data_IF_451473763485
#
_entry.id   IF_451473763485
#
_cell.length_a   1.000
_cell.length_b   1.000
_cell.length_c   1.000
_cell.angle_alpha   90.00
_cell.angle_beta   90.00
_cell.angle_gamma   90.00
#
_symmetry.space_group_name_H-M   'P 1'
#
loop_
_entity.id
_entity.type
_entity.pdbx_description
1 polymer ?
#
# COMPACT_ATOMS: atom_id res chain seq x y z
N UNK A 1 0.12 4.46 23.29
CA UNK A 1 1.60 3.56 22.57
C UNK A 1 2.63 3.87 23.20
N UNK A 2 2.84 3.91 24.53
CA UNK A 2 4.06 4.11 25.14
C UNK A 2 5.06 3.24 25.28
N UNK A 3 4.52 1.72 24.84
CA UNK A 3 5.95 0.79 24.60
C UNK A 3 6.61 1.05 23.43
N UNK A 4 6.13 1.57 21.98
CA UNK A 4 6.95 1.81 21.28
C UNK A 4 7.71 2.79 21.20
N UNK A 5 7.13 4.40 22.01
CA UNK A 5 7.98 5.04 22.15
C UNK A 5 9.66 4.47 22.94
N UNK A 6 9.39 3.46 24.06
CA UNK A 6 10.39 2.79 24.75
C UNK A 6 11.60 2.26 23.97
N UNK A 7 10.29 1.82 23.24
CA UNK A 7 11.76 0.92 22.34
C UNK A 7 12.37 1.72 21.37
N UNK A 8 11.62 2.28 20.63
CA UNK A 8 12.82 3.72 19.75
C UNK A 8 13.16 4.76 20.54
N UNK A 9 13.40 4.74 21.29
CA UNK A 9 14.14 5.36 22.48
C UNK A 9 15.17 4.81 23.20
N UNK A 10 15.59 3.53 23.29
CA UNK A 10 16.34 2.49 23.46
C UNK A 10 17.50 2.83 22.15
N UNK A 11 16.40 2.73 20.80
CA UNK A 11 17.36 2.87 19.74
C UNK A 11 17.56 4.49 19.11
N UNK A 12 17.89 5.16 20.31
CA UNK A 12 18.56 6.28 20.02
C UNK A 12 17.42 7.70 19.71
N UNK A 13 16.04 7.20 19.49
CA UNK A 13 15.02 8.63 18.84
C UNK A 13 14.32 9.16 20.37
N UNK A 14 14.53 10.92 20.31
CA UNK A 14 13.59 11.55 21.25
C UNK A 14 12.03 11.25 20.06
N UNK A 15 10.91 10.63 21.40
CA UNK A 15 9.85 10.46 21.25
C UNK A 15 8.76 11.42 21.92
N UNK A 16 8.25 12.10 20.93
CA UNK A 16 6.65 12.70 21.66
C UNK A 16 5.37 11.49 21.34
N UNK A 17 4.79 11.05 22.02
CA UNK A 17 3.89 11.20 22.48
C UNK A 17 2.90 11.92 23.17
N UNK A 18 1.45 12.48 22.40
CA UNK A 18 0.86 13.37 22.94
C UNK A 18 -0.44 12.68 23.63
N UNK A 19 -0.98 12.97 24.35
CA UNK A 19 -2.37 12.72 24.97
C UNK A 19 -3.29 13.26 23.70
N UNK A 20 -4.38 12.64 23.43
CA UNK A 20 -4.91 12.94 22.16
C UNK A 20 -6.12 13.03 22.80
N UNK A 21 -6.91 11.90 23.64
CA UNK A 21 -8.17 11.50 24.25
C UNK A 21 -8.91 13.12 24.19
N UNK A 22 -8.53 14.16 25.13
CA UNK A 22 -9.18 14.97 24.63
C UNK A 22 -10.21 16.10 23.57
N UNK A 23 -8.79 15.77 22.38
CA UNK A 23 -8.82 15.66 21.24
C UNK A 23 -9.81 14.69 20.45
N UNK A 24 -10.06 14.05 20.55
CA UNK A 24 -11.22 12.79 20.16
C UNK A 24 -12.24 12.54 20.85
N UNK A 25 -12.06 13.03 22.31
CA UNK A 25 -14.03 12.47 23.14
C UNK A 25 -13.80 13.80 23.23
N UNK A 26 -14.69 14.64 22.55
CA UNK A 26 -15.19 16.06 22.96
C UNK A 26 -15.90 15.88 23.59
N UNK A 27 -15.87 16.52 24.84
CA UNK A 27 -16.50 16.98 25.82
C UNK A 27 -17.95 16.99 25.64
N UNK A 28 -18.58 17.65 24.53
CA UNK A 28 -19.66 17.65 23.91
C UNK A 28 -20.12 17.27 22.56
N UNK A 29 -20.92 16.60 22.02
CA UNK A 29 -21.03 16.41 20.66
C UNK A 29 -21.97 17.87 20.47
N UNK A 30 -22.25 18.86 20.36
CA UNK A 30 -23.56 19.45 20.18
C UNK A 30 -22.16 21.07 20.31
N UNK A 31 -21.29 20.36 20.25
CA UNK A 31 -20.22 22.32 19.79
C UNK A 31 -19.01 21.30 19.07
N UNK A 32 -19.38 21.43 17.75
CA UNK A 32 -18.50 20.78 17.03
C UNK A 32 -16.93 21.33 16.46
N UNK A 33 -15.84 20.89 16.97
CA UNK A 33 -14.79 22.01 16.52
C UNK A 33 -14.10 20.46 15.49
N UNK A 34 -13.15 21.55 14.62
CA UNK A 34 -11.76 20.75 14.01
C UNK A 34 -10.79 19.66 14.97
N UNK A 35 -11.24 18.54 14.42
CA UNK A 35 -10.37 17.84 15.31
C UNK A 35 -8.85 17.49 14.81
N UNK A 36 -8.67 18.02 13.54
CA UNK A 36 -7.79 17.90 12.78
C UNK A 36 -7.06 19.56 13.07
N UNK A 37 -7.63 20.26 13.52
CA UNK A 37 -6.81 21.34 13.71
C UNK A 37 -6.38 21.58 15.24
N UNK A 38 -7.02 20.83 15.63
CA UNK A 38 -6.96 20.86 17.08
C UNK A 38 -5.41 19.66 17.47
N UNK A 39 -5.58 18.72 16.96
CA UNK A 39 -4.17 17.97 16.89
C UNK A 39 -3.34 18.61 16.11
N UNK A 40 -3.38 19.12 14.64
CA UNK A 40 -1.83 20.04 14.14
C UNK A 40 -1.59 21.44 15.44
N UNK A 41 -2.44 21.67 15.79
CA UNK A 41 -1.48 22.48 17.26
C UNK A 41 -1.09 22.21 18.42
N UNK A 42 -1.50 20.67 18.86
CA UNK A 42 -1.02 20.05 19.91
C UNK A 42 0.39 19.66 19.34
N UNK A 43 0.78 19.70 18.35
CA UNK A 43 2.13 18.96 17.63
C UNK A 43 3.03 20.13 17.54
N UNK A 44 2.37 21.31 16.82
CA UNK A 44 3.03 22.98 16.72
C UNK A 44 3.45 22.92 18.24
N UNK A 45 2.86 23.03 18.94
CA UNK A 45 3.18 23.42 20.52
C UNK A 45 4.33 22.24 20.74
N UNK A 46 4.46 21.57 20.50
CA UNK A 46 5.04 20.61 21.58
C UNK A 46 6.79 20.66 19.93
N UNK A 47 6.38 20.90 19.19
CA UNK A 47 7.84 21.56 17.97
C UNK A 47 8.39 22.23 18.39
N UNK A 48 7.38 23.71 18.40
CA UNK A 48 8.47 24.59 19.49
C UNK A 48 8.98 24.49 20.13
N UNK A 49 7.87 23.71 21.38
CA UNK A 49 8.88 23.57 22.39
C UNK A 49 10.33 23.22 22.14
N UNK A 50 10.51 21.28 21.62
CA UNK A 50 11.64 21.08 21.47
C UNK A 50 12.55 22.30 21.09
N UNK A 51 12.33 22.85 19.79
CA UNK A 51 13.56 23.51 19.26
C UNK A 51 13.57 24.85 19.97
N UNK A 52 12.68 25.38 21.11
CA UNK A 52 13.35 25.92 21.72
C UNK A 52 14.14 25.31 23.21
N UNK A 53 14.95 23.95 23.03
CA UNK A 53 15.23 23.86 23.81
C UNK A 53 14.56 22.82 25.37
N UNK A 54 13.60 22.28 24.61
CA UNK A 54 12.36 21.48 25.65
C UNK A 54 11.85 22.32 27.05
N UNK A 55 11.98 23.10 27.62
CA UNK A 55 11.98 23.65 28.93
C UNK A 55 10.37 23.88 28.66
N UNK A 56 9.61 24.08 28.40
CA UNK A 56 7.99 23.93 28.28
C UNK A 56 7.29 22.54 28.41
N UNK A 57 7.91 21.73 27.73
CA UNK A 57 7.73 20.51 28.09
C UNK A 57 8.49 19.66 29.30
N UNK A 58 9.14 20.45 30.04
CA UNK A 58 9.69 19.91 31.74
C UNK A 58 11.17 18.98 31.26
N UNK A 59 11.76 18.79 29.80
CA UNK A 59 12.86 18.41 29.13
C UNK A 59 13.60 19.40 28.36
N UNK A 60 15.22 18.25 28.90
CA UNK A 60 16.05 19.08 28.29
C UNK A 60 16.17 18.50 26.92
N UNK A 61 15.98 19.14 25.63
CA UNK A 61 15.68 18.94 24.06
C UNK A 61 16.73 19.32 23.64
N UNK A 62 18.00 19.97 23.92
CA UNK A 62 19.14 20.85 23.43
C UNK A 62 19.59 19.40 22.60
N UNK A 63 20.03 18.15 23.01
CA UNK A 63 20.30 17.02 22.27
C UNK A 63 19.49 16.23 20.88
N UNK A 64 18.43 17.18 20.75
CA UNK A 64 17.61 16.40 19.99
C UNK A 64 17.90 17.27 18.68
N UNK A 65 17.90 16.49 17.44
CA UNK A 65 17.61 16.75 16.03
C UNK A 65 16.63 16.88 15.48
N UNK A 66 15.95 18.05 15.97
CA UNK A 66 14.47 18.57 15.45
C UNK A 66 14.73 18.48 13.64
N UNK A 67 15.53 18.36 13.09
CA UNK A 67 15.90 18.90 11.28
C UNK A 67 15.25 17.71 10.52
N UNK A 68 14.67 16.37 11.20
CA UNK A 68 14.11 15.65 10.25
C UNK A 68 13.27 15.08 11.33
N UNK A 69 11.84 15.68 11.83
CA UNK A 69 11.06 14.88 12.78
C UNK A 69 10.56 13.32 11.53
N UNK A 70 10.14 12.83 12.25
CA UNK A 70 9.27 11.74 11.82
C UNK A 70 7.56 11.80 12.49
N UNK A 71 6.83 11.07 11.49
CA UNK A 71 5.27 11.26 12.40
C UNK A 71 4.73 9.39 12.29
N UNK A 72 4.79 9.17 13.63
CA UNK A 72 4.11 7.60 13.09
C UNK A 72 2.17 8.00 14.25
N UNK A 73 1.69 7.07 12.97
CA UNK A 73 0.29 7.36 13.33
C UNK A 73 -0.73 6.31 13.33
N UNK A 74 -1.66 5.91 14.35
CA UNK A 74 -2.38 4.77 14.20
C UNK A 74 -4.01 5.15 14.38
N UNK A 75 -4.52 4.57 13.67
CA UNK A 75 -6.33 4.83 13.16
C UNK A 75 -6.95 5.76 12.51
N UNK A 76 -7.48 6.66 13.40
CA UNK A 76 -8.13 8.18 12.84
C UNK A 76 -6.73 9.16 12.83
N UNK A 77 -5.94 8.60 13.24
CA UNK A 77 -4.73 9.75 12.92
C UNK A 77 -3.88 9.88 12.14
N UNK A 78 -3.98 8.46 10.91
CA UNK A 78 -3.40 8.80 9.79
C UNK A 78 -4.49 9.80 9.05
N UNK A 79 -5.29 10.17 9.08
CA UNK A 79 -5.84 11.38 8.09
C UNK A 79 -4.90 12.48 8.67
N UNK A 80 -5.13 12.73 9.76
CA UNK A 80 -4.20 13.90 10.30
C UNK A 80 -2.81 13.83 10.10
N UNK A 81 -1.84 12.35 10.01
CA UNK A 81 -0.60 13.05 9.64
C UNK A 81 -0.39 13.20 8.36
N UNK A 82 -1.55 12.53 7.60
CA UNK A 82 -1.23 13.34 6.42
C UNK A 82 -1.29 15.08 6.12
N UNK A 83 -2.22 15.65 6.23
CA UNK A 83 -2.42 16.93 6.53
C UNK A 83 -1.86 17.85 7.40
N UNK A 84 -1.15 17.18 8.38
CA UNK A 84 -0.33 18.13 9.02
C UNK A 84 1.21 18.32 8.58
N UNK A 85 1.79 16.69 7.48
CA UNK A 85 3.01 16.56 6.84
C UNK A 85 2.92 17.67 5.50
N UNK A 86 1.59 17.85 5.43
CA UNK A 86 1.36 19.10 3.86
C UNK A 86 1.72 20.57 4.83
N UNK A 87 0.97 20.53 5.80
CA UNK A 87 0.86 22.06 6.37
C UNK A 87 2.36 22.47 6.65
N UNK A 88 3.14 21.86 7.22
CA UNK A 88 5.05 21.66 7.39
C UNK A 88 5.82 21.70 6.22
N UNK A 89 5.23 21.17 5.26
CA UNK A 89 6.38 21.13 4.10
C UNK A 89 7.21 21.90 4.00
N UNK A 90 6.61 23.33 3.78
CA UNK A 90 7.44 25.06 3.84
C UNK A 90 7.89 25.21 5.10
N UNK A 91 7.50 24.97 6.23
CA UNK A 91 7.84 25.16 7.22
C UNK A 91 9.58 24.82 7.68
N UNK A 92 9.36 25.57 9.11
CA UNK A 92 10.86 25.57 9.99
C UNK A 92 11.33 23.58 10.02
N UNK A 93 10.11 23.12 10.21
CA UNK A 93 10.49 21.34 10.43
C UNK A 93 9.73 20.34 9.75
N UNK A 94 10.04 20.36 8.23
CA UNK A 94 8.91 19.69 7.54
C UNK A 94 9.39 18.14 7.67
N UNK A 95 8.06 17.17 7.86
CA UNK A 95 7.80 16.04 8.05
C UNK A 95 8.51 15.00 7.17
N UNK A 96 9.37 14.19 7.75
CA UNK A 96 10.51 13.76 6.76
C UNK A 96 10.06 12.29 6.46
N UNK A 97 9.26 11.75 7.22
CA UNK A 97 8.53 10.59 6.92
C UNK A 97 7.26 10.16 7.71
N UNK A 98 6.53 9.26 7.07
CA UNK A 98 5.51 8.80 8.02
C UNK A 98 5.20 7.31 8.06
N UNK A 99 5.12 7.07 9.12
CA UNK A 99 4.67 5.83 9.43
C UNK A 99 3.14 5.46 9.96
N UNK A 100 2.22 4.72 9.69
CA UNK A 100 1.36 4.37 10.16
C UNK A 100 0.71 2.89 10.20
N UNK A 101 -0.05 2.54 11.42
CA UNK A 101 -0.30 1.18 11.85
C UNK A 101 -2.01 1.71 11.29
N UNK A 102 -2.63 0.20 10.48
CA UNK A 102 -4.61 0.46 10.15
C UNK A 102 -4.36 1.93 10.34
N UNK A 103 -4.31 3.18 9.10
CA UNK A 103 -4.70 4.65 9.19
C UNK A 103 -5.84 3.86 8.69
N UNK A 104 -6.95 4.76 9.10
CA UNK A 104 -8.22 5.35 8.60
C UNK A 104 -8.16 6.70 7.56
N UNK A 105 -8.55 6.58 6.41
CA UNK A 105 -8.38 7.69 5.65
C UNK A 105 -9.85 8.47 5.13
N UNK A 106 -11.21 7.65 5.84
CA UNK A 106 -12.59 7.42 4.93
C UNK A 106 -13.20 8.62 5.44
N UNK A 107 -12.51 9.39 5.19
CA UNK A 107 -13.95 10.81 4.57
C UNK A 107 -14.48 10.72 3.19
N UNK A 108 -14.04 9.52 2.39
CA UNK A 108 -14.71 8.67 0.91
C UNK A 108 -15.68 8.15 0.88
N UNK A 109 -16.36 7.27 2.52
CA UNK A 109 -17.53 6.73 2.59
C UNK A 109 -18.47 7.80 2.98
N UNK A 110 -18.31 8.65 3.84
CA UNK A 110 -19.26 9.46 4.58
C UNK A 110 -19.11 11.02 3.84
N UNK A 111 -18.28 11.17 2.63
CA UNK A 111 -18.38 12.30 1.84
C UNK A 111 -19.39 12.58 0.92
N UNK A 112 -20.44 13.84 0.99
CA UNK A 112 -21.54 13.30 0.03
C UNK A 112 -20.94 13.38 -1.56
N UNK A 113 -19.46 13.42 -1.90
CA UNK A 113 -18.80 13.52 -3.22
C UNK A 113 -18.28 11.64 -3.08
N UNK A 114 -18.56 10.71 -2.61
CA UNK A 114 -17.39 10.04 -2.73
C UNK A 114 -16.26 9.63 -3.16
N UNK A 115 -15.18 10.99 -3.00
CA UNK A 115 -14.11 10.88 -3.28
C UNK A 115 -12.79 11.07 -1.84
N UNK A 116 -12.02 9.98 -2.06
CA UNK A 116 -10.98 10.44 -1.49
C UNK A 116 -10.30 11.16 -1.52
N UNK A 117 -9.90 12.11 -0.09
CA UNK A 117 -9.00 12.80 0.03
C UNK A 117 -7.67 13.41 -0.37
N UNK A 118 -7.17 14.29 -0.48
CA UNK A 118 -5.85 14.17 -1.69
C UNK A 118 -4.74 13.45 -1.33
N UNK A 119 -3.89 12.96 -2.17
CA UNK A 119 -2.67 11.69 -2.10
C UNK A 119 -1.72 11.96 -1.03
N UNK A 120 -0.69 11.01 -0.61
CA UNK A 120 -0.26 11.54 0.85
C UNK A 120 0.62 12.85 -0.08
N UNK A 121 1.46 13.25 1.41
CA UNK A 121 2.24 13.96 0.94
C UNK A 121 4.08 13.52 0.15
N UNK A 122 4.69 13.97 -0.42
CA UNK A 122 5.98 13.52 -0.99
C UNK A 122 6.80 13.32 -0.28
N UNK A 123 6.75 12.43 1.10
CA UNK A 123 7.70 12.24 1.74
C UNK A 123 7.35 10.65 1.95
N UNK A 124 8.79 9.54 2.58
CA UNK A 124 8.68 8.19 2.34
C UNK A 124 7.58 8.15 3.24
N UNK A 125 6.82 7.43 2.60
CA UNK A 125 5.37 6.55 3.75
C UNK A 125 5.35 5.27 3.76
N UNK A 126 4.77 4.68 5.06
CA UNK A 126 4.65 3.68 5.03
C UNK A 126 3.67 3.04 5.52
N UNK A 127 2.63 2.39 5.52
CA UNK A 127 1.45 2.00 6.08
C UNK A 127 1.20 0.72 6.29
N UNK A 128 1.25 0.33 7.87
CA UNK A 128 0.81 -0.99 7.86
C UNK A 128 -0.20 -2.03 8.30
N UNK A 129 -1.03 -2.89 7.70
CA UNK A 129 -2.09 -3.21 8.76
C UNK A 129 -2.35 -4.41 8.47
N UNK A 130 -3.46 -4.97 9.16
CA UNK A 130 -3.59 -6.64 9.24
C UNK A 130 -4.45 -6.48 8.45
N UNK A 131 -4.42 -8.06 7.71
CA UNK A 131 -5.37 -8.44 6.95
C UNK A 131 -6.84 -9.44 7.77
N UNK A 132 -6.97 -8.91 9.21
CA UNK A 132 -7.56 -9.23 9.96
C UNK A 132 -8.52 -8.15 10.77
N UNK A 133 -7.90 -6.82 10.29
CA UNK A 133 -8.45 -5.32 10.92
C UNK A 133 -9.73 -5.19 10.56
N UNK A 134 -10.84 -5.15 11.64
CA UNK A 134 -12.47 -5.24 11.41
C UNK A 134 -12.50 -3.59 12.22
N UNK A 135 -11.67 -2.64 12.13
CA UNK A 135 -11.98 -1.34 12.09
C UNK A 135 -11.63 -0.72 10.82
N UNK A 136 -10.79 -0.53 10.42
CA UNK A 136 -10.70 0.25 9.06
C UNK A 136 -10.33 -0.37 8.07
N UNK A 137 -9.87 -1.82 8.23
CA UNK A 137 -9.85 -2.84 7.03
C UNK A 137 -9.08 -2.73 6.05
N UNK A 138 -8.83 -2.12 4.77
CA UNK A 138 -8.17 -1.98 4.08
C UNK A 138 -8.36 -0.38 3.30
N UNK A 139 -8.51 0.03 4.05
CA UNK A 139 -8.31 1.64 3.98
C UNK A 139 -7.16 2.47 2.96
N UNK A 140 -5.68 1.95 3.78
CA UNK A 140 -4.59 2.23 3.58
C UNK A 140 -4.92 2.15 2.16
N UNK A 141 -4.69 0.44 1.48
CA UNK A 141 -4.41 -0.15 0.40
C UNK A 141 -5.39 0.58 -0.41
N UNK A 142 -6.45 0.79 -0.58
CA UNK A 142 -7.75 1.24 -0.91
C UNK A 142 -7.05 2.81 -1.73
N UNK A 143 -6.64 3.73 -0.38
CA UNK A 143 -6.57 4.96 -0.52
C UNK A 143 -5.08 5.10 -1.52
N UNK A 144 -4.24 4.11 -1.48
CA UNK A 144 -2.79 4.31 -2.11
C UNK A 144 -3.39 3.60 -3.68
N UNK A 145 -4.27 3.15 -3.96
CA UNK A 145 -4.47 2.61 -4.77
C UNK A 145 -5.19 3.84 -5.57
N UNK A 146 -5.99 3.71 -5.49
CA UNK A 146 -6.62 5.25 -5.77
C UNK A 146 -5.76 6.53 -6.50
N UNK A 147 -4.60 6.86 -5.60
CA UNK A 147 -3.38 7.53 -5.87
C UNK A 147 -2.11 7.08 -6.17
N UNK A 148 -2.51 5.78 -7.07
CA UNK A 148 -0.96 5.20 -7.69
C UNK A 148 -0.38 6.28 -8.31
N UNK A 149 -0.97 7.26 -9.29
CA UNK A 149 -0.21 7.88 -10.14
C UNK A 149 -0.02 9.32 -9.75
N UNK A 150 -0.35 9.57 -8.31
CA UNK A 150 -0.25 10.97 -8.28
C UNK A 150 1.54 11.14 -7.94
N UNK A 151 1.94 12.37 -8.67
CA UNK A 151 3.48 12.27 -8.59
C UNK A 151 3.91 12.50 -6.98
N UNK A 152 5.22 11.72 -7.07
CA UNK A 152 5.63 11.97 -6.12
C UNK A 152 7.57 11.47 -6.40
N UNK A 153 7.86 11.95 -5.84
CA UNK A 153 9.63 11.63 -5.70
C UNK A 153 10.01 10.29 -4.68
N UNK A 154 9.61 11.00 -3.57
CA UNK A 154 9.47 9.62 -2.39
C UNK A 154 8.88 7.77 -2.30
N UNK A 155 9.27 7.19 -2.10
CA UNK A 155 8.20 5.99 -1.97
C UNK A 155 7.13 5.94 -1.14
N UNK A 156 6.02 5.18 -1.16
CA UNK A 156 4.91 5.14 -0.11
C UNK A 156 4.49 3.52 -0.81
N UNK A 157 4.40 3.02 0.18
CA UNK A 157 4.12 1.87 0.72
C UNK A 157 2.96 1.55 1.52
N UNK A 158 2.38 -0.08 1.12
CA UNK A 158 1.24 -0.19 2.48
C UNK A 158 1.94 -1.54 2.16
N UNK A 159 2.10 -2.33 3.25
CA UNK A 159 2.59 -3.93 3.93
C UNK A 159 1.20 -4.14 4.64
N UNK A 160 0.51 -5.35 3.89
CA UNK A 160 -0.85 -6.14 4.86
C UNK A 160 -0.15 -7.28 5.29
N UNK A 161 -0.36 -7.52 6.14
CA UNK A 161 0.89 -8.37 7.29
C UNK A 161 -0.30 -9.81 7.65
N UNK A 162 -0.47 -10.81 7.58
CA UNK A 162 -1.41 -12.18 7.81
C UNK A 162 -1.71 -12.11 9.45
N UNK A 163 -3.25 -12.03 9.74
CA UNK A 163 -3.60 -12.39 11.21
C UNK A 163 -3.09 -11.22 12.02
N UNK A 164 -2.86 -10.45 12.08
CA UNK A 164 -2.91 -8.89 12.78
C UNK A 164 -4.55 -8.13 12.24
N UNK A 165 -4.56 -7.42 13.67
CA UNK A 165 -5.38 -6.88 13.78
C UNK A 165 -5.64 -5.00 14.09
N UNK A 166 -6.90 -4.68 14.13
CA UNK A 166 -6.62 -3.30 14.64
C UNK A 166 -5.81 -2.53 15.55
N UNK A 167 -6.26 -3.27 16.68
CA UNK A 167 -6.13 -2.36 18.18
C UNK A 167 -5.50 -3.46 19.11
N UNK A 168 -5.27 -5.14 19.01
CA UNK A 168 -4.49 -5.79 19.67
C UNK A 168 -2.73 -5.44 20.30
N UNK A 169 -2.46 -4.63 19.36
CA UNK A 169 -1.30 -3.70 19.84
C UNK A 169 -1.39 -3.12 21.32
N UNK A 170 -2.51 -2.98 21.08
CA UNK A 170 -2.71 -1.80 22.51
C UNK A 170 -2.97 -2.61 23.71
N UNK A 171 -2.26 -2.78 24.64
CA UNK A 171 -2.03 -3.07 25.85
C UNK A 171 -3.09 -2.99 26.67
N UNK A 172 -3.22 -2.15 26.77
CA UNK A 172 -4.77 -1.65 27.42
C UNK A 172 -5.92 -3.00 26.89
N UNK A 173 -6.40 -3.17 25.80
CA UNK A 173 -7.22 -3.36 25.02
C UNK A 173 -7.01 -5.01 25.13
N UNK A 174 -5.73 -5.23 24.51
CA UNK A 174 -5.21 -6.92 25.15
C UNK A 174 -5.21 -7.43 26.31
N UNK A 175 -5.14 -6.52 27.79
CA UNK A 175 -5.23 -7.37 29.16
C UNK A 175 -6.50 -7.24 29.36
N UNK A 176 -7.31 -6.22 28.68
CA UNK A 176 -9.33 -6.93 28.52
C UNK A 176 -9.35 -7.72 28.00
N UNK A 177 -8.72 -8.47 26.94
CA UNK A 177 -8.99 -9.50 26.32
C UNK A 177 -9.96 -8.81 24.83
N UNK A 178 -10.08 -7.85 24.23
CA UNK A 178 -10.85 -6.95 23.67
C UNK A 178 -10.04 -6.94 22.45
N UNK A 179 -10.34 -7.85 21.13
CA UNK A 179 -9.40 -8.20 19.60
C UNK A 179 -10.74 -8.28 18.83
N UNK A 180 -10.25 -7.32 18.25
CA UNK A 180 -11.10 -6.98 16.99
C UNK A 180 -11.45 -8.11 15.86
N UNK A 181 -10.65 -9.25 15.87
CA UNK A 181 -9.97 -10.13 14.88
C UNK A 181 -10.98 -11.46 14.84
N UNK A 182 -12.29 -11.50 13.96
CA UNK A 182 -12.98 -12.18 14.51
C UNK A 182 -12.72 -13.89 14.21
N UNK A 183 -11.64 -14.17 13.30
CA UNK A 183 -10.92 -15.16 12.71
C UNK A 183 -10.03 -15.59 13.42
N UNK A 184 -9.60 -15.80 14.36
CA UNK A 184 -8.53 -16.15 15.15
C UNK A 184 -8.72 -17.27 15.56
N UNK A 185 -9.53 -18.44 15.46
CA UNK A 185 -9.48 -19.73 15.84
C UNK A 185 -8.38 -20.66 15.22
N UNK A 186 -7.33 -19.84 14.05
CA UNK A 186 -6.56 -20.71 13.37
C UNK A 186 -4.80 -20.23 14.02
N UNK A 187 -5.06 -19.32 15.10
CA UNK A 187 -3.74 -19.24 15.59
C UNK A 187 -3.17 -17.54 15.05
N UNK A 188 -3.71 -16.62 15.59
CA UNK A 188 -3.28 -15.22 14.94
C UNK A 188 -2.72 -15.09 16.02
N UNK A 189 -1.44 -13.96 15.42
CA UNK A 189 -0.60 -13.35 16.44
C UNK A 189 -0.90 -13.34 17.57
N UNK A 190 0.15 -12.83 19.27
CA UNK A 190 -0.60 -12.34 20.24
C UNK A 190 0.14 -11.32 20.43
N UNK A 191 -0.52 -10.69 21.15
CA UNK A 191 -0.77 -9.12 21.57
C UNK A 191 1.48 -8.78 21.70
N UNK A 192 2.12 -9.67 22.12
CA UNK A 192 3.10 -9.79 22.16
C UNK A 192 4.02 -9.68 20.83
N UNK A 193 3.71 -10.64 20.01
CA UNK A 193 3.89 -10.81 18.50
C UNK A 193 3.86 -9.55 17.72
N UNK A 194 2.50 -8.80 18.44
CA UNK A 194 1.65 -7.42 17.60
C UNK A 194 2.78 -6.34 17.48
N UNK A 195 3.26 -5.96 19.33
CA UNK A 195 3.99 -5.47 19.57
C UNK A 195 5.30 -5.32 18.90
N UNK A 196 6.47 -6.55 19.01
CA UNK A 196 7.40 -7.17 18.14
C UNK A 196 7.48 -6.57 16.71
N UNK A 197 5.99 -7.10 15.87
CA UNK A 197 6.12 -6.64 14.86
C UNK A 197 6.55 -5.23 14.36
N UNK A 198 5.04 -4.63 15.20
CA UNK A 198 4.91 -3.40 15.18
C UNK A 198 6.11 -2.54 14.87
N UNK A 199 7.50 -3.05 16.49
CA UNK A 199 8.18 -2.14 17.13
C UNK A 199 9.28 -2.45 16.38
N UNK A 200 9.91 -3.40 15.62
CA UNK A 200 10.98 -4.06 14.50
C UNK A 200 10.67 -3.13 13.45
N UNK A 201 9.63 -3.52 12.60
CA UNK A 201 9.31 -2.35 11.70
C UNK A 201 9.71 -1.30 11.57
N UNK A 202 8.78 -0.58 12.36
CA UNK A 202 8.96 0.99 12.74
C UNK A 202 10.72 1.20 13.42
N UNK A 203 10.94 0.84 13.96
CA UNK A 203 12.29 1.02 14.39
C UNK A 203 13.37 0.68 12.96
N UNK A 204 13.37 -0.37 12.13
CA UNK A 204 13.65 -0.79 10.66
C UNK A 204 13.61 0.60 9.55
N UNK A 205 12.14 1.32 9.54
CA UNK A 205 11.79 2.20 8.51
C UNK A 205 12.61 3.56 9.31
N UNK A 206 12.31 3.66 10.18
CA UNK A 206 12.72 4.89 11.04
C UNK A 206 14.37 4.76 10.74
N UNK A 207 14.96 4.26 10.94
CA UNK A 207 16.76 3.91 10.40
C UNK A 207 16.86 4.23 9.19
N UNK A 208 16.06 3.19 8.22
CA UNK A 208 16.36 3.62 6.86
C UNK A 208 15.94 5.00 6.33
N UNK A 209 14.60 5.53 6.58
CA UNK A 209 13.95 6.99 6.12
C UNK A 209 14.57 8.65 6.49
N UNK A 210 15.24 8.11 8.06
CA UNK A 210 15.51 9.24 8.70
C UNK A 210 17.03 9.11 9.18
N UNK A 211 17.75 8.01 9.44
CA UNK A 211 18.87 7.70 9.14
C UNK A 211 19.81 6.86 8.61
N UNK A 212 19.33 6.87 7.43
CA UNK A 212 20.18 6.78 5.97
C UNK A 212 20.53 5.29 6.50
N UNK A 213 20.21 4.53 6.89
CA UNK A 213 20.66 3.36 6.99
C UNK A 213 20.17 2.32 5.93
N UNK A 214 21.13 1.20 5.69
CA UNK A 214 20.92 0.42 4.66
C UNK A 214 19.86 -0.40 4.88
N UNK A 215 18.54 -0.97 4.21
CA UNK A 215 17.85 -1.92 4.95
C UNK A 215 17.29 -2.15 3.20
N UNK A 216 16.10 -3.97 3.70
CA UNK A 216 15.19 -4.06 2.32
C UNK A 216 14.10 -3.52 2.34
N UNK A 217 14.16 -2.12 2.99
CA UNK A 217 12.69 -1.43 2.34
C UNK A 217 13.42 -0.98 1.30
N UNK A 218 12.69 -1.27 0.35
CA UNK A 218 12.27 -0.40 -1.27
C UNK A 218 12.21 0.83 -1.63
N UNK A 219 12.55 1.83 -0.94
CA UNK A 219 12.84 3.25 -0.69
C UNK A 219 12.99 4.01 -1.96
N UNK A 220 13.50 3.32 -2.78
CA UNK A 220 13.79 3.64 -4.62
C UNK A 220 13.26 3.26 -5.19
N UNK A 221 12.57 3.43 -6.56
CA UNK A 221 11.92 3.07 -7.96
C UNK A 221 12.94 1.71 -8.17
N UNK A 222 14.09 1.19 -7.89
CA UNK A 222 14.52 0.48 -9.14
C UNK A 222 15.10 -0.83 -7.84
N UNK A 223 14.93 -0.27 -6.68
CA UNK A 223 14.85 -1.90 -5.53
C UNK A 223 13.89 -2.70 -5.91
N UNK A 224 14.01 -3.94 -5.73
CA UNK A 224 13.50 -4.99 -5.60
C UNK A 224 12.38 -4.83 -4.61
N UNK A 225 11.20 -5.25 -4.58
CA UNK A 225 10.24 -5.40 -3.72
C UNK A 225 10.06 -7.05 -3.02
N UNK A 226 10.36 -6.57 -1.45
CA UNK A 226 11.27 -8.25 -1.16
C UNK A 226 9.66 -9.06 -0.80
N UNK A 227 9.24 -10.25 -0.74
CA UNK A 227 8.54 -11.00 -0.46
C UNK A 227 7.86 -11.15 1.46
N UNK A 228 9.33 -10.69 2.03
CA UNK A 228 9.09 -10.68 3.71
C UNK A 228 10.12 -9.38 3.73
N UNK A 229 8.95 -9.11 5.05
CA UNK A 229 9.84 -7.73 5.43
C UNK A 229 10.17 -8.21 7.35
N UNK A 230 11.38 -8.51 7.76
CA UNK A 230 11.66 -8.92 8.98
C UNK A 230 11.57 -10.53 9.34
N UNK A 231 11.28 -11.17 8.05
CA UNK A 231 11.24 -12.51 8.51
C UNK A 231 9.27 -12.57 8.26
N UNK A 232 8.78 -11.58 8.09
CA UNK A 232 6.85 -11.45 8.23
C UNK A 232 6.54 -11.60 6.70
N UNK A 233 5.99 -12.81 6.22
CA UNK A 233 5.07 -12.64 4.80
C UNK A 233 4.09 -11.40 4.95
N UNK A 234 4.38 -10.68 3.64
CA UNK A 234 3.28 -9.46 3.37
C UNK A 234 3.13 -9.33 2.09
N UNK A 235 1.86 -8.61 1.69
CA UNK A 235 1.44 -8.17 0.86
C UNK A 235 1.78 -6.65 0.57
N UNK A 236 2.78 -6.59 -0.22
CA UNK A 236 2.57 -5.02 -0.41
C UNK A 236 1.83 -4.09 -1.87
N UNK A 237 1.39 -3.34 -1.45
CA UNK A 237 1.00 -1.94 -2.32
C UNK A 237 2.02 -1.23 -2.64
N UNK A 238 3.24 -0.97 -3.32
CA UNK A 238 4.29 0.17 -3.69
C UNK A 238 4.08 1.00 -4.51
N UNK A 239 3.94 2.48 -4.58
CA UNK A 239 4.14 3.04 -5.40
C UNK A 239 5.50 4.22 -5.12
N UNK A 240 6.50 3.83 -6.32
CA UNK A 240 7.87 4.30 -5.93
C UNK A 240 8.16 5.61 -7.41
N UNK A 241 8.41 6.51 -7.64
CA UNK A 241 8.17 6.88 -8.83
C UNK A 241 9.96 7.42 -9.30
N UNK A 242 9.98 6.15 -10.57
CA UNK A 242 11.20 6.07 -11.29
C UNK A 242 11.17 7.69 -12.02
N UNK A 243 11.93 8.43 -12.41
CA UNK A 243 12.19 9.13 -13.20
C UNK A 243 11.96 8.67 -14.75
N UNK A 244 10.88 8.71 -15.14
CA UNK A 244 10.74 8.28 -16.35
C UNK A 244 9.53 7.07 -16.51
N UNK A 245 9.27 6.48 -15.14
CA UNK A 245 8.13 5.88 -14.95
C UNK A 245 7.05 5.79 -15.78
N UNK A 246 6.25 4.86 -16.99
CA UNK A 246 5.51 5.24 -17.62
C UNK A 246 4.35 4.52 -16.83
N UNK A 247 2.76 4.92 -16.52
CA UNK A 247 1.81 3.79 -15.79
C UNK A 247 0.96 4.16 -16.84
N UNK A 248 0.28 2.66 -17.43
CA UNK A 248 -0.35 2.25 -18.01
C UNK A 248 -1.96 1.84 -16.93
N UNK A 249 -2.21 3.27 -16.77
CA UNK A 249 -3.61 3.41 -15.64
C UNK A 249 -4.88 2.47 -16.35
N UNK A 250 -5.62 1.55 -15.76
CA UNK A 250 -6.79 1.24 -15.98
C UNK A 250 -7.83 2.15 -16.13
N UNK A 251 -8.21 2.28 -17.56
CA UNK A 251 -10.05 3.03 -18.02
C UNK A 251 -8.98 4.32 -18.55
N UNK A 252 -7.41 4.19 -18.63
CA UNK A 252 -7.26 5.38 -19.27
C UNK A 252 -6.73 4.99 -20.73
N UNK A 253 -6.77 5.52 -21.84
CA UNK A 253 -6.63 5.63 -23.08
C UNK A 253 -4.99 4.74 -24.07
N UNK A 254 -4.01 5.14 -23.13
CA UNK A 254 -2.45 4.44 -22.88
C UNK A 254 -2.65 3.22 -22.43
N UNK A 255 -3.73 2.98 -21.64
CA UNK A 255 -3.74 1.48 -21.01
C UNK A 255 -4.57 0.56 -21.86
N UNK A 256 -5.43 0.63 -22.73
CA UNK A 256 -6.10 -0.41 -23.84
C UNK A 256 -5.34 -1.22 -24.56
N UNK A 257 -5.69 -2.57 -24.34
CA UNK A 257 -5.04 -4.07 -24.61
C UNK A 257 -4.94 -4.00 -25.96
N UNK A 258 -4.22 -3.76 -26.68
CA UNK A 258 -3.84 -3.95 -28.04
C UNK A 258 -3.96 -5.33 -28.70
N UNK A 259 -4.21 -6.18 -27.91
CA UNK A 259 -4.41 -7.74 -27.82
C UNK A 259 -5.37 -8.15 -26.93
N UNK A 260 -6.43 -8.56 -26.98
CA UNK A 260 -7.14 -9.68 -26.13
C UNK A 260 -7.78 -10.68 -26.99
N UNK A 261 -7.42 -11.70 -27.07
CA UNK A 261 -7.53 -13.28 -27.66
C UNK A 261 -7.64 -14.39 -26.63
N UNK A 262 -8.97 -14.76 -26.08
CA UNK A 262 -9.62 -15.57 -25.82
C UNK A 262 -9.22 -14.71 -23.89
N UNK A 263 -9.57 -13.77 -24.17
CA UNK A 263 -9.76 -13.01 -22.37
C UNK A 263 -10.93 -11.99 -23.03
N UNK A 264 -12.04 -11.50 -21.70
CA UNK A 264 -12.86 -10.85 -21.49
C UNK A 264 -11.78 -9.95 -20.71
N UNK A 265 -11.71 -8.33 -21.48
CA UNK A 265 -11.26 -7.55 -20.67
C UNK A 265 -12.30 -5.86 -20.58
N UNK A 266 -12.84 -6.22 -19.33
CA UNK A 266 -13.58 -4.97 -19.15
C UNK A 266 -12.89 -3.93 -17.97
N UNK A 267 -13.50 -2.52 -18.14
CA UNK A 267 -12.98 -1.62 -17.21
C UNK A 267 -14.42 -1.41 -16.57
N UNK A 268 -13.92 -1.32 -15.31
CA UNK A 268 -15.11 -1.35 -14.04
C UNK A 268 -14.56 -1.25 -12.92
N UNK A 269 -15.75 -0.54 -11.88
CA UNK A 269 -15.43 -0.21 -10.83
C UNK A 269 -16.19 -1.42 -9.49
N UNK A 270 -15.87 -1.41 -8.34
CA UNK A 270 -16.16 -2.64 -7.56
C UNK A 270 -17.41 -1.60 -6.51
N UNK A 271 -18.21 -1.84 -6.05
CA UNK A 271 -19.00 -1.46 -4.85
C UNK A 271 -18.47 -1.17 -3.59
N UNK A 272 -18.79 0.22 -2.55
CA UNK A 272 -18.29 0.29 -1.19
C UNK A 272 -19.62 -0.78 -0.98
N UNK A 273 -19.19 -1.62 0.31
CA UNK A 273 -20.17 -2.27 0.99
C UNK A 273 -20.99 -1.13 1.54
N UNK A 274 -22.17 -1.70 1.65
CA UNK A 274 -23.75 -0.63 2.18
C UNK A 274 -24.13 0.56 1.56
N UNK A 275 -23.25 0.57 0.11
CA UNK A 275 -23.88 1.78 -0.44
C UNK A 275 -25.21 1.20 -1.20
N UNK A 276 -26.46 1.86 -0.93
CA UNK A 276 -27.91 1.51 -1.74
C UNK A 276 -28.38 2.06 -2.79
N UNK A 277 -27.63 2.56 -3.63
CA UNK A 277 -27.80 3.73 -4.79
C UNK A 277 -27.57 2.44 -6.13
N UNK A 278 -29.14 3.20 -6.94
CA UNK A 278 -29.20 2.41 -8.22
C UNK A 278 -27.83 1.76 -9.07
N UNK A 279 -28.48 0.66 -9.67
CA UNK A 279 -27.42 -0.55 -10.92
C UNK A 279 -27.36 0.52 -11.83
N UNK A 280 -26.09 1.55 -11.39
CA UNK A 280 -25.51 2.24 -12.93
C UNK A 280 -25.02 1.22 -13.51
N UNK A 281 -24.57 1.49 -14.85
CA UNK A 281 -23.91 0.59 -15.63
C UNK A 281 -22.49 1.04 -14.95
N UNK A 282 -21.64 -0.08 -15.31
CA UNK A 282 -19.72 0.18 -15.07
C UNK A 282 -19.33 -0.44 -13.95
N UNK A 283 -20.19 -1.24 -13.24
CA UNK A 283 -19.77 -2.22 -11.66
C UNK A 283 -19.52 -3.56 -12.32
N UNK A 284 -18.35 -3.89 -11.89
CA UNK A 284 -18.03 -5.33 -11.87
C UNK A 284 -18.60 -6.04 -11.63
N UNK A 285 -19.49 -7.31 -11.94
CA UNK A 285 -20.53 -8.37 -11.23
C UNK A 285 -19.42 -9.16 -9.98
N UNK A 286 -19.98 -9.07 -8.95
CA UNK A 286 -18.94 -9.26 -7.86
C UNK A 286 -19.59 -10.78 -7.12
N UNK A 287 -20.55 -11.51 -7.88
CA UNK A 287 -21.34 -12.83 -6.97
C UNK A 287 -20.15 -14.01 -6.81
N UNK A 288 -19.21 -14.07 -7.57
CA UNK A 288 -18.61 -15.04 -7.89
C UNK A 288 -17.16 -15.01 -7.19
N UNK A 289 -16.70 -13.65 -7.47
CA UNK A 289 -14.93 -12.90 -7.24
C UNK A 289 -14.44 -13.06 -5.93
N UNK A 290 -15.73 -13.59 -4.28
CA UNK A 290 -14.89 -12.71 -3.34
C UNK A 290 -14.74 -11.10 -3.25
N UNK A 291 -14.65 -10.76 -1.83
CA UNK A 291 -14.80 -9.58 -2.15
C UNK A 291 -13.87 -8.99 -2.32
N UNK A 292 -13.79 -7.82 -3.14
CA UNK A 292 -12.42 -7.02 -3.87
C UNK A 292 -12.46 -5.74 -3.52
N UNK A 293 -11.70 -5.60 -2.20
CA UNK A 293 -11.92 -4.18 -1.41
C UNK A 293 -11.22 -3.42 -1.87
N UNK A 294 -11.59 -2.98 -3.41
CA UNK A 294 -10.85 -1.41 -4.40
C UNK A 294 -12.23 -0.94 -4.59
N UNK A 295 -12.53 -0.41 -3.58
CA UNK A 295 -13.88 0.42 -4.76
C UNK A 295 -14.05 1.61 -5.30
N UNK A 296 -15.06 1.91 -6.09
CA UNK A 296 -15.08 3.65 -6.57
C UNK A 296 -13.70 3.78 -7.44
N UNK A 297 -12.76 3.16 -7.90
CA UNK A 297 -11.94 3.52 -8.84
C UNK A 297 -11.79 2.49 -9.95
N UNK A 298 -11.40 2.99 -11.14
CA UNK A 298 -11.31 2.39 -12.51
C UNK A 298 -10.14 0.44 -12.23
N UNK A 299 -10.77 0.09 -12.07
CA UNK A 299 -10.01 -1.13 -12.60
C UNK A 299 -10.38 -2.12 -14.16
N UNK A 300 -9.22 -3.03 -14.82
CA UNK A 300 -9.00 -3.61 -15.78
C UNK A 300 -9.90 -4.82 -15.17
N UNK A 301 -10.92 -5.62 -15.06
CA UNK A 301 -10.85 -6.82 -15.46
C UNK A 301 -10.75 -7.86 -16.46
N UNK A 302 -10.16 -9.21 -16.25
CA UNK A 302 -9.16 -9.75 -17.51
C UNK A 302 -10.01 -11.24 -16.88
N UNK A 303 -10.68 -11.69 -17.58
CA UNK A 303 -10.93 -13.25 -17.67
C UNK A 303 -10.70 -14.03 -18.38
N UNK A 304 -10.29 -15.01 -18.35
CA UNK A 304 -9.27 -15.99 -19.04
C UNK A 304 -10.16 -17.60 -19.30
N UNK A 305 -10.43 -17.56 -20.64
CA UNK A 305 -11.33 -18.44 -21.13
C UNK A 305 -10.92 -19.92 -21.23
N UNK A 306 -9.54 -19.82 -21.99
CA UNK A 306 -8.70 -21.48 -22.37
C UNK A 306 -7.25 -20.70 -22.69
N UNK A 307 -6.66 -20.17 -22.96
CA UNK A 307 -5.47 -19.61 -22.97
C UNK A 307 -5.53 -18.53 -23.56
N UNK A 308 -6.14 -17.43 -22.59
CA UNK A 308 -6.38 -15.90 -22.88
C UNK A 308 -5.16 -15.34 -22.87
N UNK A 309 -5.14 -14.48 -23.66
CA UNK A 309 -3.93 -13.46 -23.80
C UNK A 309 -4.26 -11.93 -23.64
N UNK A 310 -4.20 -11.11 -22.92
CA UNK A 310 -4.31 -9.43 -23.12
C UNK A 310 -2.36 -9.25 -23.03
N UNK A 311 -2.69 -8.04 -24.14
CA UNK A 311 -1.20 -7.76 -24.52
C UNK A 311 -1.74 -6.05 -24.23
N UNK A 312 -0.60 -5.19 -24.28
CA UNK A 312 -0.21 -3.84 -23.59
C UNK A 312 1.18 -3.29 -24.65
N UNK A 313 0.76 -2.34 -25.19
CA UNK A 313 1.88 -2.45 -25.92
C UNK A 313 3.02 -0.92 -25.36
N UNK A 314 3.97 -1.01 -25.21
CA UNK A 314 5.42 -0.65 -24.49
C UNK A 314 5.36 1.22 -25.22
N UNK A 315 5.11 2.80 -24.38
CA UNK A 315 5.37 3.21 -25.17
C UNK A 315 6.86 3.58 -25.62
N UNK A 316 7.46 4.19 -26.59
CA UNK A 316 8.66 4.23 -27.42
C UNK A 316 9.56 4.67 -26.02
N UNK A 317 9.01 5.88 -24.96
CA UNK A 317 9.64 6.99 -23.59
C UNK A 317 10.49 5.59 -23.09
N UNK A 318 9.26 4.23 -22.61
CA UNK A 318 9.71 3.46 -21.26
C UNK A 318 10.49 2.10 -22.23
N UNK A 319 11.07 2.46 -23.35
CA UNK A 319 11.40 1.25 -23.95
C UNK A 319 12.94 0.75 -23.30
N UNK A 320 13.34 1.64 -22.34
CA UNK A 320 14.44 1.28 -21.96
C UNK A 320 14.29 0.81 -20.67
N UNK A 321 12.71 -0.43 -20.18
CA UNK A 321 12.76 -0.37 -19.17
C UNK A 321 13.64 -1.61 -18.35
N UNK A 322 14.10 -1.46 -17.21
CA UNK A 322 14.71 -2.55 -16.73
C UNK A 322 13.60 -3.33 -15.53
N UNK A 323 12.32 -3.18 -15.20
CA UNK A 323 11.43 -4.06 -14.28
C UNK A 323 10.23 -3.66 -15.05
N UNK A 324 8.86 -4.28 -15.16
CA UNK A 324 7.76 -3.97 -15.02
C UNK A 324 6.61 -4.06 -13.34
N UNK A 325 6.39 -3.71 -13.24
CA UNK A 325 5.48 -3.99 -11.73
C UNK A 325 3.48 -3.81 -12.51
N UNK A 326 3.37 -5.10 -11.89
CA UNK A 326 1.92 -5.04 -11.75
C UNK A 326 0.98 -4.97 -10.66
N UNK A 327 -0.08 -3.62 -11.27
CA UNK A 327 -0.61 -3.21 -9.61
C UNK A 327 -2.09 -4.44 -9.80
N UNK A 328 -2.06 -5.11 -8.96
CA UNK A 328 -2.78 -6.39 -9.46
C UNK A 328 -3.66 -7.17 -8.43
N UNK A 329 -4.57 -7.42 -8.24
CA UNK A 329 -5.66 -8.66 -7.52
C UNK A 329 -6.17 -9.33 -8.20
N UNK A 330 -6.11 -11.17 -7.63
CA UNK A 330 -6.99 -11.98 -8.15
C UNK A 330 -8.06 -11.81 -7.76
N UNK A 331 -9.13 -12.36 -8.63
CA UNK A 331 -10.59 -12.78 -8.45
C UNK A 331 -10.97 -14.06 -8.47
N UNK A 332 -12.17 -14.32 -7.57
CA UNK A 332 -12.56 -16.09 -7.73
C UNK A 332 -12.71 -16.87 -6.84
N UNK A 333 -13.51 -17.33 -6.11
CA UNK A 333 -13.44 -18.58 -5.92
C UNK A 333 -12.67 -20.19 -6.56
N UNK A 334 -11.58 -20.14 -6.17
CA UNK A 334 -10.72 -21.38 -7.08
C UNK A 334 -10.60 -22.27 -6.84
N UNK A 335 -11.14 -22.92 -6.06
CA UNK A 335 -11.55 -24.00 -5.41
C UNK A 335 -10.56 -23.59 -4.31
N UNK A 336 -10.43 -24.25 -2.94
CA UNK A 336 -9.30 -24.48 -1.77
C UNK A 336 -8.31 -24.85 -1.79
N UNK A 337 -8.36 -25.45 -3.04
CA UNK A 337 -7.16 -27.11 -3.95
C UNK A 337 -6.52 -25.61 -4.39
N UNK A 338 -6.70 -24.82 -5.10
CA UNK A 338 -5.54 -23.53 -6.02
C UNK A 338 -4.83 -22.80 -5.07
N UNK A 339 -3.55 -22.71 -5.09
CA UNK A 339 -2.85 -21.47 -3.91
C UNK A 339 -2.79 -20.97 -4.71
N UNK A 340 -3.25 -20.12 -5.94
CA UNK A 340 -3.54 -18.39 -6.28
C UNK A 340 -4.06 -18.75 -7.54
N UNK A 341 -3.59 -17.34 -8.46
CA UNK A 341 -3.87 -16.68 -9.69
C UNK A 341 -2.51 -17.27 -10.53
N UNK A 342 -2.69 -18.98 -11.54
CA UNK A 342 -1.27 -18.79 -12.56
C UNK A 342 -1.47 -17.68 -13.33
N UNK A 343 -0.59 -17.17 -13.63
CA UNK A 343 -0.21 -15.91 -14.88
C UNK A 343 1.38 -16.24 -15.33
N UNK A 344 1.53 -16.16 -16.47
CA UNK A 344 2.49 -16.07 -17.39
C UNK A 344 2.61 -14.51 -18.32
N UNK A 345 3.48 -13.45 -17.41
CA UNK A 345 4.26 -12.83 -17.89
C UNK A 345 4.78 -13.10 -19.20
N UNK A 346 4.98 -12.04 -20.44
CA UNK A 346 5.09 -12.43 -21.54
C UNK A 346 5.49 -10.77 -22.09
N UNK A 347 7.32 -10.41 -22.37
CA UNK A 347 7.85 -9.28 -22.86
C UNK A 347 8.67 -9.65 -24.13
N UNK A 348 7.94 -8.36 -25.23
CA UNK A 348 8.46 -8.85 -26.19
C UNK A 348 9.66 -7.46 -26.41
N UNK A 349 10.70 -8.03 -27.32
CA UNK A 349 11.50 -6.63 -27.76
C UNK A 349 11.06 -5.80 -28.70
N UNK A 350 11.42 -4.88 -29.34
CA UNK A 350 11.22 -4.24 -30.44
C UNK A 350 11.55 -4.47 -31.67
N UNK A 351 12.37 -5.78 -31.70
CA UNK A 351 12.77 -6.47 -32.84
C UNK A 351 11.20 -7.65 -32.74
N UNK A 352 10.50 -8.06 -31.91
CA UNK A 352 9.63 -9.19 -32.21
C UNK A 352 10.03 -10.07 -31.61
N UNK A 353 11.17 -10.35 -30.80
CA UNK A 353 11.48 -11.41 -30.22
C UNK A 353 10.38 -11.72 -28.46
N UNK A 354 10.12 -12.71 -28.53
CA UNK A 354 8.91 -12.69 -27.17
C UNK A 354 9.56 -13.97 -26.27
N UNK A 355 9.92 -13.29 -24.80
CA UNK A 355 10.24 -13.68 -23.60
C UNK A 355 9.35 -14.07 -22.55
N UNK A 356 9.57 -15.37 -21.81
CA UNK A 356 8.00 -15.87 -20.82
C UNK A 356 8.98 -16.19 -19.52
N UNK A 357 8.19 -15.80 -18.29
CA UNK A 357 8.45 -16.10 -17.29
C UNK A 357 6.95 -16.57 -16.37
N UNK A 358 6.70 -17.65 -15.95
CA UNK A 358 6.05 -17.87 -14.94
C UNK A 358 5.77 -17.34 -13.59
N UNK A 359 4.94 -16.84 -13.39
CA UNK A 359 4.81 -16.02 -11.98
C UNK A 359 4.20 -16.82 -11.11
N UNK A 360 4.61 -17.00 -9.65
CA UNK A 360 4.30 -17.65 -8.42
C UNK A 360 2.76 -17.31 -8.05
N UNK A 361 2.05 -18.33 -8.62
CA UNK A 361 0.47 -18.46 -8.33
C UNK A 361 0.41 -17.92 -6.59
N UNK A 362 1.39 -18.77 -5.61
CA UNK A 362 1.82 -17.93 -4.25
C UNK A 362 2.44 -16.47 -4.02
N UNK A 363 2.39 -15.86 -4.42
CA UNK A 363 2.76 -14.40 -4.73
C UNK A 363 1.59 -13.78 -3.91
N UNK A 364 2.30 -12.76 -2.96
CA UNK A 364 0.85 -12.52 -2.09
C UNK A 364 0.30 -11.21 -2.88
N UNK A 365 0.27 -10.96 -3.82
CA UNK A 365 -0.30 -10.64 -4.65
C UNK A 365 -1.33 -11.57 -5.68
N UNK A 366 -0.98 -12.54 -5.30
CA UNK A 366 -1.75 -13.42 -6.64
C UNK A 366 -2.31 -14.76 -6.15
N UNK A 367 -2.05 -14.83 -4.44
CA UNK A 367 -2.25 -15.61 -3.68
C UNK A 367 -3.97 -15.35 -3.83
N UNK A 368 -4.45 -17.29 -3.57
CA UNK A 368 -6.09 -17.53 -3.32
C UNK A 368 -5.92 -16.71 -1.49
N UNK A 369 -7.26 -16.49 -1.37
CA UNK A 369 -7.48 -15.76 0.11
C UNK A 369 -9.15 -16.56 0.64
N UNK A 370 -9.81 -17.07 -0.15
CA UNK A 370 -10.32 -17.78 0.24
C UNK A 370 -10.35 -18.91 1.54
N UNK A 371 -11.45 -18.96 2.11
CA UNK A 371 -10.96 -19.79 3.62
C UNK A 371 -12.51 -21.05 3.33
N UNK A 372 -12.42 -21.53 4.47
CA UNK A 372 -13.70 -22.47 4.62
C UNK A 372 -15.22 -21.53 4.73
N UNK A 373 -15.17 -20.46 4.96
CA UNK A 373 -16.15 -19.78 5.09
C UNK A 373 -16.73 -18.36 4.62
N UNK A 374 -15.69 -18.31 3.47
CA UNK A 374 -15.78 -16.95 2.98
C UNK A 374 -14.96 -17.24 1.45
N UNK A 375 -15.45 -16.44 0.13
CA UNK A 375 -14.80 -16.48 -1.22
C UNK A 375 -13.25 -15.66 -0.97
N UNK A 376 -12.65 -15.23 0.12
CA UNK A 376 -11.92 -14.43 0.22
C UNK A 376 -11.94 -12.69 0.25
N UNK A 377 -11.25 -11.82 0.96
CA UNK A 377 -11.37 -10.69 0.43
C UNK A 377 -10.05 -10.36 0.10
N UNK A 378 -9.80 -9.86 -0.94
CA UNK A 378 -9.23 -9.40 -2.11
C UNK A 378 -8.64 -7.59 -2.27
N UNK A 379 -7.44 -7.31 -2.67
CA UNK A 379 -7.32 -6.00 -2.44
C UNK A 379 -5.95 -6.15 -3.80
N UNK A 380 -5.68 -4.64 -4.22
CA UNK A 380 -4.75 -4.74 -4.80
C UNK A 380 -2.91 -4.69 -4.27
N UNK A 381 -2.39 -5.06 -4.56
CA UNK A 381 -0.71 -5.46 -4.59
C UNK A 381 -0.06 -5.13 -5.37
N UNK A 382 0.90 -5.19 -5.49
CA UNK A 382 2.47 -5.04 -6.28
C UNK A 382 2.79 -6.33 -6.78
N UNK A 383 3.01 -6.45 -7.89
CA UNK A 383 4.19 -7.77 -7.97
C UNK A 383 4.87 -6.72 -9.12
N UNK A 384 6.31 -6.91 -8.65
CA UNK A 384 7.43 -6.85 -9.57
C UNK A 384 8.16 -7.67 -10.60
N UNK A 385 8.70 -7.38 -11.32
CA UNK A 385 9.99 -8.49 -12.42
C UNK A 385 10.69 -7.82 -12.66
N UNK A 386 11.76 -7.91 -11.86
CA UNK A 386 13.20 -7.50 -12.90
C UNK A 386 13.45 -8.39 -14.27
N UNK A 387 13.49 -7.22 -15.29
CA UNK A 387 13.10 -7.93 -16.87
C UNK A 387 14.70 -8.97 -17.01
N UNK A 388 15.54 -8.64 -16.11
CA UNK A 388 17.12 -9.62 -16.39
C UNK A 388 16.60 -11.05 -15.85
N UNK A 389 15.84 -11.41 -15.12
CA UNK A 389 14.89 -12.55 -14.39
C UNK A 389 14.92 -13.36 -15.37
N UNK A 390 14.15 -12.34 -16.62
CA UNK A 390 12.89 -13.10 -17.54
C UNK A 390 13.89 -13.90 -18.40
N UNK A 391 14.06 -15.09 -18.44
CA UNK A 391 14.71 -16.16 -19.20
C UNK A 391 15.01 -15.71 -20.93
N UNK A 392 16.49 -15.41 -21.29
CA UNK A 392 16.75 -14.87 -22.65
C UNK A 392 16.78 -13.80 -22.95
N UNK A 393 16.02 -12.83 -22.02
CA UNK A 393 15.89 -11.38 -21.83
C UNK A 393 17.58 -10.76 -22.11
N UNK A 394 18.31 -10.66 -21.09
CA UNK A 394 19.20 -10.26 -21.17
C UNK A 394 20.11 -10.97 -22.56
N UNK A 395 20.74 -9.90 -23.37
CA UNK A 395 22.58 -10.50 -24.14
C UNK A 395 23.78 -9.69 -23.90
N UNK A 396 24.67 -10.52 -23.53
CA UNK A 396 26.00 -9.37 -23.60
C UNK A 396 25.75 -8.41 -24.84
N UNK A 397 26.53 -7.42 -24.34
CA UNK A 397 26.75 -6.38 -25.57
C UNK A 397 25.51 -6.43 -26.67
N UNK A 398 24.22 -6.24 -25.89
CA UNK A 398 23.22 -5.70 -26.44
C UNK A 398 21.60 -5.48 -25.85
N UNK A 399 21.59 -3.77 -25.08
CA UNK A 399 20.27 -3.55 -24.53
C UNK A 399 19.34 -3.62 -25.39
N UNK A 400 18.36 -4.71 -24.83
CA UNK A 400 16.88 -4.71 -25.23
C UNK A 400 16.23 -3.88 -25.13
N UNK A 401 15.25 -3.31 -25.88
CA UNK A 401 13.97 -2.07 -25.53
C UNK A 401 12.66 -3.07 -25.76
N UNK A 402 12.04 -2.90 -24.34
CA UNK A 402 10.58 -3.41 -24.50
C UNK A 402 9.88 -2.53 -25.16
N UNK A 403 8.65 -3.97 -25.90
CA UNK A 403 8.07 -3.10 -26.77
C UNK A 403 6.50 -3.46 -26.74
N UNK A 404 6.08 -4.83 -25.62
CA UNK A 404 5.08 -5.06 -24.92
C UNK A 404 5.07 -5.54 -23.88
N UNK A 405 4.42 -5.39 -23.16
CA UNK A 405 4.08 -6.57 -21.99
C UNK A 405 2.88 -7.22 -21.75
N UNK A 406 2.77 -8.75 -21.96
CA UNK A 406 1.56 -9.62 -21.78
C UNK A 406 1.36 -10.64 -20.62
N UNK A 407 -0.17 -10.52 -20.42
CA UNK A 407 -0.43 -11.48 -19.69
C UNK A 407 -1.01 -12.70 -20.03
N UNK A 408 -0.93 -14.11 -19.98
CA UNK A 408 -1.50 -15.28 -20.28
C UNK A 408 -1.54 -15.84 -18.92
N UNK A 409 -2.83 -16.84 -19.07
CA UNK A 409 -3.63 -17.46 -18.04
C UNK A 409 -4.28 -18.44 -18.65
N UNK A 410 -4.61 -19.66 -17.95
CA UNK A 410 -5.63 -20.86 -18.54
C UNK A 410 -6.98 -20.92 -18.26
N UNK A 411 -7.81 -21.28 -18.42
CA UNK A 411 -9.35 -21.19 -18.36
C UNK A 411 -9.66 -21.04 -16.70
N UNK A 412 -10.82 -19.92 -16.22
CA UNK A 412 -11.44 -19.91 -14.96
C UNK A 412 -10.64 -18.86 -14.12
N UNK A 413 -9.41 -18.25 -14.87
CA UNK A 413 -8.58 -17.60 -14.28
C UNK A 413 -9.36 -15.66 -14.60
N UNK A 414 -8.96 -15.29 -13.45
CA UNK A 414 -9.31 -13.97 -13.13
C UNK A 414 -8.88 -13.19 -12.56
N UNK A 415 -8.23 -11.73 -12.67
CA UNK A 415 -7.75 -10.57 -12.13
C UNK A 415 -8.45 -9.63 -12.39
N UNK A 416 -8.47 -8.48 -11.26
CA UNK A 416 -8.82 -6.99 -11.70
C UNK A 416 -7.21 -6.20 -11.94
N UNK A 417 -6.87 -5.73 -12.39
CA UNK A 417 -5.29 -4.78 -12.80
C UNK A 417 -5.60 -3.84 -12.60
N UNK A 418 -5.38 -2.88 -11.67
CA UNK A 418 -4.89 -1.30 -11.35
C UNK A 418 -4.12 -0.50 -12.18
N UNK A 419 -3.00 -1.21 -12.43
CA UNK A 419 -1.74 -0.66 -13.22
C UNK A 419 -0.93 -1.61 -14.20
N UNK A 420 -0.43 -0.95 -14.93
CA UNK A 420 1.06 -1.70 -15.55
C UNK A 420 1.94 -0.11 -15.43
N UNK A 421 3.33 -0.80 -14.35
CA UNK A 421 4.26 0.54 -14.13
C UNK A 421 5.45 -0.18 -15.00
N UNK A 422 5.52 1.04 -16.16
CA UNK A 422 7.02 0.71 -16.76
C UNK A 422 8.23 1.40 -16.14
N UNK A 423 8.80 0.28 -15.38
CA UNK A 423 10.23 1.27 -14.44
C UNK A 423 11.76 1.18 -15.39
N UNK A 424 12.17 2.24 -16.05
CA UNK A 424 13.20 2.26 -16.82
C UNK A 424 14.40 2.19 -15.79
N UNK A 425 15.28 1.93 -16.36
CA UNK A 425 16.43 1.68 -15.46
C UNK A 425 17.37 2.91 -15.43
N UNK A 426 17.31 3.09 -14.13
CA UNK A 426 18.23 4.71 -13.14
C UNK A 426 19.45 4.43 -13.81
N UNK A 427 19.53 5.81 -14.81
CA UNK A 427 20.41 6.77 -15.04
C UNK A 427 21.56 6.72 -13.55
N UNK A 428 22.22 6.19 -13.44
CA UNK A 428 23.70 6.47 -12.75
C UNK A 428 23.84 8.12 -12.59
#
# INVERSE_FOLDING_TARGET
MQWLADQLARRGYAVLVPDLAPVYIPASTSKPYSQEAAVQAVFERMMTAITAGGGALGVDAKAVDASRPALIAHSRSGLVGDRMARAWAGGTHPISTILAYGPTYDLARSSPSGRWGPPHPDVPYLSIMGDHDQDTGTDSAEFLAYWITAPRRSAAMVLTVPGYGHNYLNRALSAAKIDDRTDCERGCPTAAEHERMFGEVAGSWLDTTVRGRASAWPIRADQALPSRILGLPGRFLAVSNAPGRVSLLAGSRAERPVVSRGVTSTVCNFRPPMQPSDVGSGYCPEADLGTVMTYEMPLRRLEFKRSGTARWAVPAAAANADSVRLQISPTGDRGKTNPGTPLRLVVRDTRGAAFAMNLNPRHPALANRATANTNGSYQVGTLQVTLDRVRGWQRPGTPRRLASVQLEAGAGSAIVLRSIDIVPRATR
#
